data_IF_692046839048
#
_entry.id   IF_692046839048
#
_cell.length_a   1.000
_cell.length_b   1.000
_cell.length_c   1.000
_cell.angle_alpha   90.00
_cell.angle_beta   90.00
_cell.angle_gamma   90.00
#
_symmetry.space_group_name_H-M   'P 1'
#
loop_
_entity.id
_entity.type
_entity.pdbx_description
1 polymer ?
#
# COMPACT_ATOMS: atom_id res chain seq x y z
N UNK A 1 -11.32 6.09 18.01
CA UNK A 1 -11.57 4.40 16.85
C UNK A 1 -11.70 4.42 15.72
N UNK A 2 -12.25 5.69 15.08
CA UNK A 2 -12.04 5.46 13.26
C UNK A 2 -11.31 5.31 12.78
N UNK A 3 -10.04 6.00 13.14
CA UNK A 3 -8.54 5.75 12.45
C UNK A 3 -8.02 4.53 12.14
N UNK A 4 -8.20 3.62 13.80
CA UNK A 4 -8.19 1.59 13.69
C UNK A 4 -8.96 1.34 13.25
N UNK A 5 -10.12 1.42 13.16
CA UNK A 5 -10.91 0.96 12.47
C UNK A 5 -10.44 0.79 10.56
N UNK A 6 -10.82 1.84 10.21
CA UNK A 6 -10.18 1.55 8.80
C UNK A 6 -8.59 1.67 8.56
N UNK A 7 -7.90 1.22 9.29
CA UNK A 7 -6.70 1.02 9.26
C UNK A 7 -6.13 -0.10 8.29
N UNK A 8 -7.18 -1.03 9.34
CA UNK A 8 -6.93 -2.65 8.15
C UNK A 8 -7.02 -2.78 6.55
N UNK A 9 -8.06 -1.87 6.14
CA UNK A 9 -8.39 -1.35 4.77
C UNK A 9 -7.61 -0.81 3.82
N UNK A 10 -7.02 0.25 4.99
CA UNK A 10 -5.94 1.04 4.46
C UNK A 10 -4.82 0.35 3.85
N UNK A 11 -4.15 -0.15 5.11
CA UNK A 11 -3.00 -0.83 5.18
C UNK A 11 -3.16 -1.58 3.90
N UNK A 12 -3.96 -2.60 3.65
CA UNK A 12 -4.33 -3.18 2.31
C UNK A 12 -3.94 -2.24 0.77
N UNK A 13 -4.71 -1.08 0.76
CA UNK A 13 -5.17 -0.79 -0.07
C UNK A 13 -3.51 0.26 -0.65
N UNK A 14 -2.94 0.49 0.42
CA UNK A 14 -1.65 1.13 0.49
C UNK A 14 -0.75 0.39 0.50
N UNK A 15 -0.69 -1.08 0.52
CA UNK A 15 0.55 -1.79 -0.08
C UNK A 15 0.74 -2.96 -1.63
N UNK A 16 -0.73 -2.83 -1.66
CA UNK A 16 -1.01 -3.30 -3.09
C UNK A 16 -1.12 -3.13 -3.89
N UNK A 17 -1.96 -1.71 -4.14
CA UNK A 17 -2.40 -0.98 -5.36
C UNK A 17 -2.05 0.68 -4.87
N UNK A 18 -2.07 1.23 -4.67
CA UNK A 18 -1.15 2.81 -4.64
C UNK A 18 -0.17 2.79 -4.99
N UNK A 19 0.06 3.62 -5.75
CA UNK A 19 1.19 3.83 -6.68
C UNK A 19 2.57 4.45 -5.99
N UNK A 20 3.28 4.50 -6.53
CA UNK A 20 4.76 5.29 -5.32
C UNK A 20 5.66 6.09 -6.91
N UNK A 21 5.74 6.89 -6.71
CA UNK A 21 7.36 7.98 -7.95
C UNK A 21 8.27 7.05 -7.58
N UNK A 22 8.77 7.10 -6.38
CA UNK A 22 9.99 5.91 -6.06
C UNK A 22 10.09 4.73 -6.43
N UNK A 23 8.82 3.98 -6.90
CA UNK A 23 8.85 2.81 -7.61
C UNK A 23 8.32 2.69 -8.87
N UNK A 24 8.45 4.09 -10.01
CA UNK A 24 8.27 3.63 -10.99
C UNK A 24 6.53 4.02 -11.05
N UNK A 25 5.94 4.20 -10.33
CA UNK A 25 4.57 4.03 -10.51
C UNK A 25 3.48 2.64 -9.79
N UNK A 26 4.54 1.68 -9.21
CA UNK A 26 4.36 0.60 -8.92
C UNK A 26 3.70 0.60 -7.34
N UNK A 27 2.92 -0.24 -6.72
CA UNK A 27 2.49 -0.17 -5.45
C UNK A 27 4.02 -0.95 -4.71
N UNK A 28 4.16 -0.87 -3.00
CA UNK A 28 4.97 -0.89 -2.49
C UNK A 28 5.47 -2.80 -2.51
N UNK A 29 3.94 -3.28 -2.58
CA UNK A 29 4.09 -5.05 -2.64
C UNK A 29 5.39 -5.44 -4.10
N UNK A 30 5.26 -4.60 -4.62
CA UNK A 30 6.19 -4.87 -6.09
C UNK A 30 7.91 -5.23 -5.91
N UNK A 31 8.26 -4.78 -4.81
CA UNK A 31 9.56 -4.90 -4.27
C UNK A 31 9.76 -6.40 -3.56
N UNK A 32 8.61 -6.65 -3.50
CA UNK A 32 9.05 -8.49 -3.15
C UNK A 32 9.04 -9.30 -4.22
N UNK A 33 8.99 -8.87 -5.44
CA UNK A 33 9.17 -9.62 -6.48
C UNK A 33 10.47 -10.11 -6.47
N UNK A 34 11.39 -10.93 -6.22
CA UNK A 34 12.74 -11.41 -6.55
C UNK A 34 12.63 -12.36 -7.71
#
# INVERSE_FOLDING_TARGET
DERTTALDSWLSHYNTARSHSALGGHPPVSRLAV
#
